data_IF_882796153252
#
_entry.id   IF_882796153252
#
_cell.length_a   1.000
_cell.length_b   1.000
_cell.length_c   1.000
_cell.angle_alpha   90.00
_cell.angle_beta   90.00
_cell.angle_gamma   90.00
#
_symmetry.space_group_name_H-M   'P 1'
#
loop_
_entity.id
_entity.type
_entity.pdbx_description
1 polymer ?
#
# COMPACT_ATOMS: atom_id res chain seq x y z
N UNK A 1 55.09 -11.31 -8.17
CA UNK A 1 54.74 -10.14 -8.27
C UNK A 1 53.44 -10.85 -8.24
N UNK A 2 52.01 -10.55 -6.91
CA UNK A 2 51.27 -10.89 -6.95
C UNK A 2 50.27 -10.09 -6.62
N UNK A 3 49.44 -9.46 -7.52
CA UNK A 3 48.31 -8.50 -7.25
C UNK A 3 47.32 -8.92 -6.87
N UNK A 4 47.28 -8.42 -5.51
CA UNK A 4 46.19 -8.71 -4.72
C UNK A 4 44.58 -8.22 -5.21
N UNK A 5 43.70 -9.03 -5.51
CA UNK A 5 42.12 -8.83 -5.41
C UNK A 5 41.92 -8.17 -4.12
N UNK A 6 41.43 -6.92 -4.50
CA UNK A 6 40.51 -6.21 -3.43
C UNK A 6 39.55 -6.68 -3.75
N UNK A 7 39.08 -7.25 -2.29
CA UNK A 7 37.60 -7.55 -2.03
C UNK A 7 36.11 -6.48 -2.12
N UNK A 8 35.43 -5.94 -2.98
CA UNK A 8 33.74 -6.10 -3.38
C UNK A 8 33.48 -4.82 -1.75
N UNK A 9 34.19 -4.02 -2.57
CA UNK A 9 33.29 -2.46 -1.95
C UNK A 9 31.49 -2.96 -2.49
N UNK A 10 30.69 -3.34 -1.44
CA UNK A 10 29.43 -3.27 -1.68
C UNK A 10 28.98 -1.49 -1.46
N UNK A 11 28.76 -0.97 -2.68
CA UNK A 11 27.76 -0.16 -1.88
C UNK A 11 26.42 0.37 -1.30
N UNK A 12 26.32 0.61 -0.15
CA UNK A 12 25.59 0.59 0.18
C UNK A 12 24.98 1.70 -0.71
N UNK A 13 23.56 1.44 -1.56
CA UNK A 13 22.67 1.67 -2.21
C UNK A 13 22.00 3.22 -0.82
N UNK A 14 22.55 4.55 -0.78
CA UNK A 14 22.27 5.60 0.21
C UNK A 14 20.53 5.77 -0.60
N UNK A 15 19.57 4.96 -0.04
CA UNK A 15 18.25 5.26 -0.55
C UNK A 15 17.47 6.53 -0.16
N UNK A 16 17.18 7.26 -1.22
CA UNK A 16 16.65 8.50 -1.33
C UNK A 16 14.93 8.67 -0.61
N UNK A 17 14.44 8.85 0.69
CA UNK A 17 13.29 9.67 0.75
C UNK A 17 12.85 10.21 0.18
N UNK A 18 11.90 9.40 -0.63
CA UNK A 18 10.60 10.66 -1.13
C UNK A 18 9.80 10.84 -0.21
N UNK A 19 9.05 10.60 0.21
CA UNK A 19 8.07 10.02 1.45
C UNK A 19 8.24 9.94 2.55
N UNK A 20 8.01 11.03 4.04
CA UNK A 20 8.05 9.88 5.12
C UNK A 20 6.58 10.34 6.09
N UNK A 21 6.47 9.49 6.20
CA UNK A 21 4.60 9.37 7.25
C UNK A 21 5.21 9.20 8.71
N UNK A 22 5.10 9.94 9.66
CA UNK A 22 5.43 9.97 11.11
C UNK A 22 4.40 10.01 11.89
N UNK A 23 3.92 9.41 12.79
CA UNK A 23 2.86 9.33 13.69
C UNK A 23 1.37 10.07 13.26
N UNK A 24 0.92 9.16 11.85
CA UNK A 24 -0.12 9.80 11.42
C UNK A 24 -1.41 9.51 12.01
N UNK A 25 -2.45 10.14 12.51
CA UNK A 25 -3.52 10.05 12.97
C UNK A 25 -4.70 10.98 11.93
N UNK A 26 -5.36 9.99 11.66
CA UNK A 26 -6.79 10.76 11.15
C UNK A 26 -8.27 10.22 11.64
N UNK A 27 -9.23 11.40 12.26
CA UNK A 27 -10.22 11.23 12.58
C UNK A 27 -11.52 10.71 11.77
N UNK A 28 -12.64 10.58 11.74
CA UNK A 28 -13.62 10.77 11.56
C UNK A 28 -14.48 11.37 12.10
N UNK A 29 -15.39 12.13 12.09
CA UNK A 29 -16.70 12.95 12.43
C UNK A 29 -17.64 12.32 12.04
N UNK A 30 -18.36 11.36 13.16
CA UNK A 30 -19.54 10.75 13.44
C UNK A 30 -21.09 11.35 13.92
N UNK A 31 -21.85 11.01 13.90
CA UNK A 31 -23.27 11.51 14.63
C UNK A 31 -22.96 10.98 16.30
N UNK A 32 -22.36 10.20 16.32
CA UNK A 32 -22.34 9.73 17.70
C UNK A 32 -20.54 9.99 18.22
N UNK A 33 -19.81 10.89 17.42
CA UNK A 33 -18.75 11.28 18.31
C UNK A 33 -17.52 10.80 16.99
N UNK A 34 -16.43 11.28 17.27
CA UNK A 34 -15.18 11.18 16.83
C UNK A 34 -14.63 10.26 16.54
N UNK A 35 -14.08 9.44 15.78
CA UNK A 35 -13.84 7.72 15.67
C UNK A 35 -12.55 7.81 14.71
N UNK A 36 -11.19 7.59 15.43
CA UNK A 36 -9.95 7.18 14.95
C UNK A 36 -9.95 6.06 14.13
N UNK A 37 -9.59 6.46 12.61
CA UNK A 37 -9.50 5.61 11.63
C UNK A 37 -8.00 4.95 11.14
N UNK A 38 -7.15 5.74 11.56
CA UNK A 38 -5.83 5.56 11.01
C UNK A 38 -5.44 6.61 12.61
N UNK A 39 -4.20 5.52 12.93
CA UNK A 39 -3.85 5.44 14.53
C UNK A 39 -1.93 5.84 14.30
N UNK A 40 -1.61 6.52 14.66
CA UNK A 40 0.04 6.80 14.83
C UNK A 40 0.82 6.11 13.62
N UNK A 41 0.25 6.26 12.45
CA UNK A 41 1.10 5.08 11.20
C UNK A 41 2.33 5.93 10.80
N UNK A 42 3.33 5.20 10.52
CA UNK A 42 4.24 5.76 10.30
C UNK A 42 5.44 4.65 9.26
N UNK A 43 5.59 4.85 8.28
CA UNK A 43 5.97 4.50 7.02
C UNK A 43 7.38 5.40 6.52
N UNK A 44 8.23 4.65 5.48
CA UNK A 44 8.74 5.65 4.61
C UNK A 44 9.01 4.94 3.25
N UNK A 45 8.63 5.63 1.85
CA UNK A 45 9.25 5.51 0.63
C UNK A 45 9.85 5.98 0.19
N UNK A 46 11.00 5.09 -0.48
CA UNK A 46 12.30 5.33 -1.51
C UNK A 46 12.37 5.57 -3.03
N UNK A 47 12.74 6.56 -3.31
CA UNK A 47 12.96 6.68 -5.08
C UNK A 47 13.17 5.48 -5.55
N UNK A 48 12.61 5.48 -6.36
CA UNK A 48 12.95 4.43 -7.61
C UNK A 48 12.38 2.77 -7.05
N UNK A 49 11.64 2.62 -5.64
CA UNK A 49 11.19 1.45 -4.62
C UNK A 49 9.54 1.83 -4.78
N UNK A 50 9.18 0.39 -4.41
CA UNK A 50 7.80 0.52 -4.25
C UNK A 50 7.33 -0.02 -2.85
N UNK A 51 6.88 0.58 -1.89
CA UNK A 51 5.71 0.17 -0.71
C UNK A 51 4.49 -0.12 -0.72
N UNK A 52 4.46 -1.77 -0.30
CA UNK A 52 3.31 -1.71 0.16
C UNK A 52 2.22 -1.94 1.67
N UNK A 53 1.22 -1.30 1.16
CA UNK A 53 0.03 -0.87 2.36
C UNK A 53 -0.73 -1.97 2.38
N UNK A 54 -0.73 -3.29 2.88
CA UNK A 54 -0.93 -4.62 2.96
C UNK A 54 -2.15 -4.49 4.30
N UNK A 55 -3.16 -4.83 3.80
CA UNK A 55 -4.02 -5.42 5.03
C UNK A 55 -5.99 -5.82 4.58
N UNK A 56 -6.61 -6.51 5.86
CA UNK A 56 -7.49 -6.63 5.59
C UNK A 56 -8.49 -5.20 4.96
N UNK A 57 -9.75 -5.32 4.15
CA UNK A 57 -10.55 -4.53 3.92
C UNK A 57 -11.13 -3.53 5.13
N UNK A 58 -11.46 -1.89 5.03
CA UNK A 58 -11.79 -1.38 6.01
C UNK A 58 -10.31 -1.28 6.97
N UNK A 59 -9.09 -1.48 7.08
CA UNK A 59 -8.00 -1.11 7.99
C UNK A 59 -7.72 0.14 7.77
N UNK A 60 -7.86 0.83 7.24
CA UNK A 60 -7.53 2.48 7.14
C UNK A 60 -6.45 2.59 6.17
N UNK A 61 -6.04 1.51 4.76
CA UNK A 61 -5.04 1.92 4.16
C UNK A 61 -5.47 3.44 3.17
N UNK A 62 -6.81 3.15 2.69
CA UNK A 62 -7.45 4.23 1.80
C UNK A 62 -7.72 5.48 2.49
N UNK A 63 -8.09 5.75 3.76
CA UNK A 63 -7.91 6.65 3.88
C UNK A 63 -6.43 7.64 4.62
N UNK A 64 -5.52 6.27 4.81
CA UNK A 64 -3.84 6.79 4.97
C UNK A 64 -3.81 7.56 3.05
N UNK A 65 -4.07 7.28 2.60
CA UNK A 65 -3.53 7.75 1.00
C UNK A 65 -4.18 8.92 0.61
N UNK A 66 -5.53 8.88 1.20
CA UNK A 66 -6.33 10.37 0.75
C UNK A 66 -5.91 11.17 1.94
N UNK A 67 -5.33 10.90 3.46
CA UNK A 67 -4.77 12.03 4.14
C UNK A 67 -3.47 12.68 3.28
N UNK A 68 -2.36 11.08 2.95
CA UNK A 68 -0.82 12.12 2.08
C UNK A 68 -1.61 12.97 1.39
N UNK A 69 -2.64 12.76 0.34
CA UNK A 69 -2.89 13.57 -1.08
C UNK A 69 -3.85 14.38 -0.90
N UNK A 70 -4.13 14.58 0.17
CA UNK A 70 -4.92 16.11 1.10
C UNK A 70 -6.44 15.69 0.58
N UNK A 71 -6.72 14.91 0.15
CA UNK A 71 -8.29 14.51 -0.25
C UNK A 71 -9.07 13.53 0.58
N UNK A 72 -9.21 13.98 1.84
CA UNK A 72 -10.17 13.61 3.15
C UNK A 72 -11.26 14.31 2.85
N UNK A 73 -12.47 13.17 3.00
CA UNK A 73 -13.40 14.00 3.08
C UNK A 73 -13.96 15.03 4.26
N UNK A 74 -15.01 16.15 3.94
CA UNK A 74 -14.89 16.94 5.04
C UNK A 74 -15.35 16.94 6.17
N UNK A 75 -15.76 15.22 6.12
CA UNK A 75 -16.07 14.91 7.88
C UNK A 75 -15.02 14.14 8.33
N UNK A 76 -13.63 13.94 7.79
CA UNK A 76 -12.44 13.43 7.87
C UNK A 76 -11.64 14.36 8.53
N UNK A 77 -10.46 14.46 9.04
CA UNK A 77 -9.56 15.23 9.11
C UNK A 77 -8.09 14.88 9.69
N UNK A 78 -6.66 15.13 9.60
CA UNK A 78 -5.60 14.30 10.23
C UNK A 78 -5.80 15.09 11.61
N UNK A 79 -5.66 14.43 12.50
CA UNK A 79 -5.31 15.22 14.11
C UNK A 79 -4.26 15.22 14.66
N UNK A 80 -3.12 14.17 13.47
CA UNK A 80 -1.78 14.47 13.83
C UNK A 80 -1.02 13.67 13.48
N UNK A 81 0.09 13.72 13.63
CA UNK A 81 1.63 13.42 12.94
C UNK A 81 1.96 14.06 11.44
N UNK A 82 3.20 13.69 11.23
CA UNK A 82 3.95 14.78 10.04
C UNK A 82 3.78 13.89 8.55
N UNK A 83 3.79 13.98 7.48
CA UNK A 83 3.31 13.94 6.07
C UNK A 83 4.34 14.86 5.36
N UNK A 84 5.66 14.08 5.25
CA UNK A 84 6.98 14.54 4.87
C UNK A 84 6.80 14.31 3.10
N UNK A 85 6.96 15.01 2.13
CA UNK A 85 7.16 14.90 0.66
C UNK A 85 8.40 15.73 0.79
N UNK A 86 9.51 15.16 -0.38
CA UNK A 86 10.76 15.33 0.03
C UNK A 86 10.82 16.30 0.65
N UNK A 87 10.95 15.95 1.78
CA UNK A 87 11.14 17.04 3.42
C UNK A 87 10.34 17.93 3.60
N UNK A 88 9.46 18.35 2.94
CA UNK A 88 8.28 19.47 2.87
C UNK A 88 7.12 18.56 3.79
N UNK A 89 6.69 19.28 5.05
CA UNK A 89 5.19 19.15 5.48
C UNK A 89 4.24 19.38 5.02
N UNK A 90 3.47 18.20 4.42
CA UNK A 90 2.30 18.39 3.44
C UNK A 90 1.13 18.73 4.84
N UNK A 91 1.28 18.50 5.85
CA UNK A 91 -0.06 19.12 6.69
C UNK A 91 0.13 20.44 7.10
N UNK A 92 1.22 21.15 6.75
CA UNK A 92 1.66 22.53 7.06
C UNK A 92 0.97 23.57 5.83
N UNK A 93 1.05 22.73 4.69
CA UNK A 93 0.90 23.76 3.44
C UNK A 93 -0.49 24.10 3.38
N UNK A 94 -0.68 25.58 2.86
CA UNK A 94 -1.90 25.88 2.79
C UNK A 94 -2.58 25.25 1.50
N UNK A 95 -3.48 25.88 0.95
CA UNK A 95 -4.45 24.55 -0.01
C UNK A 95 -3.85 24.82 -1.11
N UNK A 96 -2.99 26.64 -1.45
CA UNK A 96 -2.56 26.60 -2.75
C UNK A 96 -1.73 25.93 -3.02
N UNK A 97 -0.58 25.92 -2.38
CA UNK A 97 1.01 25.45 -2.08
C UNK A 97 0.43 23.55 -2.14
N UNK A 98 -0.23 23.11 -1.38
CA UNK A 98 -0.77 21.68 -1.61
C UNK A 98 -1.40 20.91 -3.28
N UNK A 99 -2.12 22.26 -3.46
CA UNK A 99 -2.61 22.19 -5.21
C UNK A 99 -1.04 22.43 -5.91
N UNK A 100 -0.19 23.10 -5.35
CA UNK A 100 0.74 23.11 -6.66
C UNK A 100 2.03 21.63 -6.66
N UNK A 101 1.71 21.19 -5.59
CA UNK A 101 2.50 19.75 -4.96
C UNK A 101 1.82 18.50 -6.20
N UNK A 102 0.35 18.76 -6.01
CA UNK A 102 -0.09 17.58 -6.74
C UNK A 102 -0.14 17.51 -8.15
N UNK A 103 -0.09 16.42 -8.92
CA UNK A 103 0.76 16.31 -9.99
C UNK A 103 2.00 16.50 -10.23
N UNK A 104 2.95 17.57 -9.86
CA UNK A 104 4.25 17.37 -9.70
C UNK A 104 4.81 16.86 -9.38
N UNK A 105 5.00 16.56 -8.07
CA UNK A 105 5.10 15.75 -7.21
C UNK A 105 4.86 14.62 -6.66
N UNK A 106 3.39 14.68 -6.35
CA UNK A 106 2.67 13.93 -6.41
C UNK A 106 1.25 13.41 -6.99
N UNK A 107 1.62 12.36 -7.87
CA UNK A 107 0.22 11.58 -8.52
C UNK A 107 -0.53 10.23 -7.66
N UNK A 108 -1.75 10.28 -7.71
CA UNK A 108 -2.66 9.20 -7.31
C UNK A 108 -3.61 8.52 -8.14
N UNK A 109 -3.49 6.93 -8.56
CA UNK A 109 -4.53 6.07 -9.09
C UNK A 109 -5.70 5.98 -7.62
N UNK A 110 -6.68 6.25 -7.93
CA UNK A 110 -8.05 5.93 -7.17
C UNK A 110 -7.84 4.59 -7.62
N UNK A 111 -9.11 3.90 -6.44
CA UNK A 111 -9.20 2.57 -6.81
C UNK A 111 -10.78 2.09 -7.76
N UNK A 112 -11.90 3.30 -7.81
CA UNK A 112 -12.84 3.31 -8.64
C UNK A 112 -12.54 3.87 -10.02
N UNK A 113 -11.74 3.17 -10.99
CA UNK A 113 -11.82 3.75 -12.26
C UNK A 113 -13.36 4.31 -13.15
N UNK A 114 -14.14 4.02 -12.88
CA UNK A 114 -15.30 4.16 -13.39
C UNK A 114 -16.01 5.44 -13.09
N UNK A 115 -15.84 5.95 -12.17
CA UNK A 115 -16.41 6.94 -11.10
C UNK A 115 -15.38 8.54 -11.06
N UNK A 116 -14.10 7.70 -11.44
CA UNK A 116 -12.85 8.55 -11.86
C UNK A 116 -12.94 9.41 -12.92
N UNK A 117 -13.19 9.12 -14.04
CA UNK A 117 -13.44 9.94 -15.18
C UNK A 117 -14.26 10.43 -15.68
N UNK A 118 -14.36 11.92 -15.87
CA UNK A 118 -15.53 12.75 -16.19
C UNK A 118 -16.21 12.15 -17.27
N UNK A 119 -17.64 11.79 -17.72
CA UNK A 119 -18.40 11.15 -18.71
C UNK A 119 -18.76 11.86 -19.62
N UNK A 120 -18.60 13.21 -19.55
CA UNK A 120 -18.79 14.16 -20.35
C UNK A 120 -17.82 14.80 -21.33
N UNK A 121 -16.57 14.59 -20.67
CA UNK A 121 -15.32 15.14 -21.08
C UNK A 121 -14.64 14.44 -21.89
N UNK A 122 -14.27 14.64 -23.69
CA UNK A 122 -13.36 13.25 -24.09
C UNK A 122 -11.68 13.05 -23.67
N UNK A 123 -11.29 11.76 -23.69
CA UNK A 123 -10.05 11.25 -22.73
C UNK A 123 -9.15 12.50 -23.10
N UNK A 124 -9.16 12.73 -24.33
CA UNK A 124 -7.58 13.40 -24.57
C UNK A 124 -7.79 15.14 -24.09
N UNK A 125 -9.05 15.06 -23.87
CA UNK A 125 -8.99 16.65 -22.85
C UNK A 125 -8.68 16.56 -21.85
N UNK A 126 -9.30 15.74 -20.87
CA UNK A 126 -8.87 15.35 -19.42
C UNK A 126 -7.33 14.94 -18.82
N UNK A 127 -6.93 14.07 -19.85
CA UNK A 127 -5.63 13.87 -20.38
C UNK A 127 -4.27 14.73 -20.02
N UNK A 128 -4.91 16.02 -21.20
CA UNK A 128 -4.44 17.37 -21.61
C UNK A 128 -4.40 18.28 -20.05
N UNK A 129 -5.53 18.36 -19.41
CA UNK A 129 -5.77 19.44 -18.16
C UNK A 129 -4.82 19.54 -17.56
N UNK A 130 -3.75 18.86 -17.25
CA UNK A 130 -2.73 18.21 -16.62
C UNK A 130 -1.61 19.21 -16.92
N UNK A 131 -1.36 19.54 -18.63
CA UNK A 131 -0.30 20.26 -18.90
C UNK A 131 -1.21 21.62 -19.42
N UNK A 132 -2.11 21.92 -19.68
CA UNK A 132 -2.70 23.29 -19.36
C UNK A 132 -2.62 23.88 -18.20
N UNK A 133 -2.84 23.44 -16.76
CA UNK A 133 -2.64 23.89 -15.57
C UNK A 133 -1.67 23.81 -15.03
N UNK A 134 -0.60 23.19 -15.08
CA UNK A 134 0.78 23.34 -14.52
C UNK A 134 1.97 23.71 -15.66
N UNK A 135 1.99 23.39 -16.58
CA UNK A 135 2.58 24.02 -18.02
C UNK A 135 2.36 24.99 -18.83
N UNK A 136 1.30 25.50 -18.90
CA UNK A 136 0.87 26.93 -19.12
C UNK A 136 0.44 26.06 -20.79
N UNK A 137 0.38 24.95 -21.19
CA UNK A 137 0.63 24.34 -22.46
C UNK A 137 -0.97 24.87 -23.29
N UNK A 138 -1.21 26.00 -24.08
CA UNK A 138 -2.35 25.74 -25.04
C UNK A 138 -3.40 24.29 -25.36
N UNK A 139 -3.78 24.57 -25.73
CA UNK A 139 -5.25 23.34 -26.56
C UNK A 139 -4.48 22.24 -27.37
N UNK A 140 -3.95 22.91 -28.47
CA UNK A 140 -2.84 21.74 -29.73
C UNK A 140 -2.17 21.23 -28.80
N UNK A 141 -1.22 21.80 -28.03
CA UNK A 141 0.08 21.26 -27.09
C UNK A 141 -0.61 20.65 -25.87
N UNK A 142 -1.22 20.38 -25.32
CA UNK A 142 -1.96 19.70 -24.48
C UNK A 142 -2.53 18.39 -25.08
N UNK A 143 -3.32 18.54 -26.07
CA UNK A 143 -3.36 17.46 -26.38
C UNK A 143 -2.32 16.64 -27.29
N UNK A 144 -1.65 16.85 -28.03
CA UNK A 144 -0.24 16.42 -28.39
C UNK A 144 0.37 15.22 -27.32
N UNK A 145 0.54 16.21 -26.14
CA UNK A 145 0.45 15.30 -25.08
C UNK A 145 -0.04 14.76 -23.92
N UNK A 146 -1.29 14.44 -24.46
CA UNK A 146 -2.69 13.50 -23.87
C UNK A 146 -2.27 12.10 -24.66
N UNK A 147 -2.26 12.63 -26.16
CA UNK A 147 -1.64 11.30 -27.09
C UNK A 147 -0.61 10.40 -26.74
N UNK A 148 0.29 10.77 -26.51
CA UNK A 148 1.62 10.65 -26.23
C UNK A 148 2.01 10.01 -24.99
N UNK A 149 0.94 10.18 -23.82
CA UNK A 149 0.79 9.23 -22.42
C UNK A 149 -0.32 8.40 -23.05
N UNK A 150 -1.17 8.38 -23.90
CA UNK A 150 -1.82 7.15 -24.07
C UNK A 150 -1.12 6.58 -25.17
N UNK A 151 -0.22 6.53 -25.75
CA UNK A 151 0.24 5.65 -26.19
C UNK A 151 1.75 4.97 -25.30
N UNK A 152 2.20 5.88 -24.30
CA UNK A 152 2.80 5.38 -23.26
C UNK A 152 2.32 4.40 -22.20
N UNK A 153 0.98 4.51 -22.19
CA UNK A 153 0.24 3.58 -21.55
C UNK A 153 -0.70 2.16 -22.26
N UNK A 154 0.05 2.39 -23.33
CA UNK A 154 -0.63 1.18 -24.34
C UNK A 154 -1.93 1.32 -24.82
N UNK A 155 -2.48 2.35 -24.67
CA UNK A 155 -3.63 3.09 -25.60
C UNK A 155 -3.43 2.48 -27.14
N UNK A 156 -4.42 1.93 -28.20
CA UNK A 156 -4.62 1.21 -29.18
C UNK A 156 -4.97 3.04 -29.72
N UNK A 157 -4.28 3.37 -31.17
CA UNK A 157 -5.03 4.18 -31.83
C UNK A 157 -5.45 5.84 -30.85
N UNK A 158 -3.97 5.80 -30.14
CA UNK A 158 -4.20 7.31 -29.65
C UNK A 158 -4.75 8.11 -30.19
N UNK A 159 -4.66 8.97 -30.99
CA UNK A 159 -4.50 9.82 -32.22
C UNK A 159 -6.10 9.82 -32.28
N UNK A 160 -7.05 8.63 -32.33
CA UNK A 160 -8.19 8.94 -32.46
C UNK A 160 -9.25 8.61 -31.42
N UNK A 161 -8.64 7.80 -30.55
CA UNK A 161 -9.35 7.63 -29.10
C UNK A 161 -9.09 8.51 -28.74
N UNK A 162 -8.19 9.56 -28.14
CA UNK A 162 -8.19 10.99 -27.28
C UNK A 162 -9.22 11.86 -27.96
N UNK A 163 -10.27 11.82 -28.97
CA UNK A 163 -11.50 12.45 -29.00
C UNK A 163 -12.82 11.16 -28.36
N UNK A 164 -12.43 10.50 -27.78
CA UNK A 164 -13.50 9.29 -27.57
C UNK A 164 -13.67 9.45 -25.87
N UNK A 165 -15.01 8.77 -25.73
CA UNK A 165 -15.68 9.20 -24.06
C UNK A 165 -15.08 8.70 -23.11
N UNK A 166 -14.94 8.11 -21.84
CA UNK A 166 -14.60 6.99 -21.30
C UNK A 166 -15.53 5.73 -21.13
N UNK A 167 -16.98 5.61 -21.53
CA UNK A 167 -17.29 5.00 -21.51
C UNK A 167 -17.42 3.88 -23.02
N UNK A 168 -16.43 4.50 -23.61
CA UNK A 168 -16.13 3.97 -24.98
C UNK A 168 -14.93 3.13 -25.04
N UNK A 169 -14.00 2.73 -23.42
CA UNK A 169 -13.36 2.53 -23.18
C UNK A 169 -13.49 1.04 -22.21
N UNK A 170 -12.59 -0.04 -22.30
CA UNK A 170 -13.21 -1.54 -21.90
C UNK A 170 -12.38 -1.01 -20.33
N UNK A 171 -12.61 -1.51 -18.94
CA UNK A 171 -12.30 -1.27 -17.91
C UNK A 171 -10.33 -0.75 -17.88
N UNK A 172 -9.56 -2.04 -18.10
CA UNK A 172 -8.41 -1.88 -18.43
C UNK A 172 -7.81 -0.81 -18.78
N UNK A 173 -8.48 -0.59 -20.04
CA UNK A 173 -8.13 0.81 -20.87
C UNK A 173 -8.45 2.10 -19.90
N UNK A 174 -9.82 1.97 -19.19
CA UNK A 174 -9.74 3.13 -18.04
C UNK A 174 -8.85 3.13 -17.13
N UNK A 175 -8.52 2.12 -16.37
CA UNK A 175 -7.45 2.14 -15.35
C UNK A 175 -5.85 2.82 -15.81
N UNK A 176 -5.65 2.45 -17.47
CA UNK A 176 -4.70 2.91 -18.47
C UNK A 176 -4.32 4.67 -18.40
N UNK A 177 -5.77 4.52 -18.42
CA UNK A 177 -6.05 6.34 -18.59
C UNK A 177 -5.49 7.21 -17.27
N UNK A 178 -6.61 6.56 -16.08
CA UNK A 178 -5.63 7.06 -14.83
C UNK A 178 -4.45 6.83 -14.40
N UNK A 179 -3.95 6.11 -14.76
CA UNK A 179 -2.58 6.18 -14.64
C UNK A 179 -1.89 6.74 -15.16
N UNK A 180 -2.21 6.82 -16.84
CA UNK A 180 -1.60 8.20 -17.50
C UNK A 180 -1.59 9.73 -16.86
N UNK A 181 -2.93 9.72 -16.56
CA UNK A 181 -3.45 11.06 -15.87
C UNK A 181 -2.74 11.31 -14.72
N UNK A 182 -2.06 10.16 -13.83
CA UNK A 182 -1.64 10.46 -12.53
C UNK A 182 -0.34 10.68 -12.56
N UNK A 183 0.35 10.10 -13.93
CA UNK A 183 2.21 10.41 -14.43
C UNK A 183 2.24 10.98 -15.20
N UNK A 184 0.94 12.08 -15.74
CA UNK A 184 1.50 12.88 -16.63
C UNK A 184 2.04 13.90 -16.21
N UNK A 185 2.68 14.51 -15.25
CA UNK A 185 3.65 15.39 -14.41
C UNK A 185 4.35 14.84 -14.24
N UNK A 186 5.28 13.63 -14.48
CA UNK A 186 6.10 12.63 -14.00
C UNK A 186 6.63 12.95 -12.38
N UNK A 187 5.58 12.91 -11.25
CA UNK A 187 5.49 12.70 -10.33
C UNK A 187 6.92 11.90 -9.82
N UNK A 188 7.39 12.40 -8.45
CA UNK A 188 8.28 11.73 -7.06
C UNK A 188 7.72 10.50 -6.60
N UNK A 189 6.60 10.96 -6.31
CA UNK A 189 5.83 10.11 -5.67
C UNK A 189 4.58 9.71 -6.29
N UNK A 190 4.00 8.13 -6.80
CA UNK A 190 2.65 7.93 -6.99
C UNK A 190 2.14 6.84 -5.75
N UNK A 191 0.85 6.80 -5.51
CA UNK A 191 0.17 6.27 -4.63
C UNK A 191 -0.94 5.57 -6.01
N UNK A 192 -1.11 4.03 -5.67
CA UNK A 192 -1.96 3.59 -6.27
C UNK A 192 -2.79 2.66 -5.27
N UNK A 193 -4.02 3.40 -4.99
CA UNK A 193 -4.98 2.08 -4.40
C UNK A 193 -5.77 1.30 -5.10
N UNK A 194 -5.49 0.47 -4.51
CA UNK A 194 -6.44 -1.04 -5.56
C UNK A 194 -6.54 -0.78 -6.84
N UNK A 195 -5.08 -0.71 -7.84
CA UNK A 195 -5.28 -0.59 -8.80
C UNK A 195 -6.03 -1.55 -9.86
N UNK A 196 -6.18 -2.63 -9.52
CA UNK A 196 -6.06 -3.87 -9.85
C UNK A 196 -7.52 -4.30 -9.74
N UNK A 197 -8.41 -3.39 -8.56
CA UNK A 197 -9.79 -3.84 -8.22
C UNK A 197 -10.60 -4.32 -9.13
N UNK A 198 -11.62 -5.25 -9.44
CA UNK A 198 -12.36 -5.63 -10.03
C UNK A 198 -11.99 -5.67 -11.73
N UNK A 199 -10.38 -6.07 -12.23
CA UNK A 199 -9.85 -6.42 -13.40
C UNK A 199 -9.74 -8.35 -13.55
N UNK A 200 -9.67 -8.70 -14.11
CA UNK A 200 -9.28 -10.36 -14.81
C UNK A 200 -8.14 -10.18 -14.49
N UNK A 201 -7.25 -11.01 -14.01
CA UNK A 201 -6.22 -11.59 -13.84
C UNK A 201 -4.77 -10.81 -14.78
N UNK A 202 -5.67 -11.20 -15.93
CA UNK A 202 -4.73 -11.00 -17.20
C UNK A 202 -4.24 -9.52 -17.17
N UNK A 203 -5.36 -8.46 -17.34
CA UNK A 203 -5.40 -7.70 -17.36
C UNK A 203 -4.97 -6.66 -16.21
N UNK A 204 -4.62 -7.13 -14.86
CA UNK A 204 -4.07 -7.36 -13.51
C UNK A 204 -2.54 -7.31 -13.39
N UNK A 205 -1.99 -8.29 -14.11
CA UNK A 205 -0.64 -8.10 -14.59
C UNK A 205 -0.43 -7.51 -15.64
N UNK A 206 -1.01 -6.97 -16.71
CA UNK A 206 -0.68 -6.07 -17.65
C UNK A 206 -0.47 -4.52 -16.43
N UNK A 207 -1.54 -4.11 -15.73
CA UNK A 207 -1.54 -3.05 -14.92
C UNK A 207 -0.36 -2.98 -14.24
N UNK A 208 -0.04 -4.05 -13.74
CA UNK A 208 1.18 -4.08 -12.29
C UNK A 208 2.19 -4.02 -13.40
N UNK A 209 2.34 -4.56 -14.23
CA UNK A 209 3.63 -4.30 -15.13
C UNK A 209 3.72 -3.05 -15.62
N UNK A 210 3.15 -2.31 -16.07
CA UNK A 210 2.76 -1.05 -16.56
C UNK A 210 3.40 -0.13 -15.22
N UNK A 211 2.99 -0.29 -14.18
CA UNK A 211 3.01 0.78 -12.98
C UNK A 211 4.96 0.41 -12.95
N UNK A 212 5.20 -0.67 -13.05
CA UNK A 212 6.51 -1.19 -12.80
C UNK A 212 7.41 -0.73 -13.61
N UNK A 213 7.17 -0.71 -14.93
CA UNK A 213 7.75 -0.16 -15.79
C UNK A 213 8.00 1.55 -15.84
N UNK A 214 6.72 2.35 -15.64
CA UNK A 214 6.61 3.49 -15.38
C UNK A 214 7.52 3.82 -13.84
N UNK A 215 7.67 3.46 -12.99
CA UNK A 215 8.12 4.15 -11.89
C UNK A 215 10.00 3.56 -12.00
N UNK A 216 10.37 2.41 -12.68
CA UNK A 216 11.67 2.63 -13.36
C UNK A 216 12.03 3.41 -14.22
N UNK A 217 11.31 4.12 -15.06
CA UNK A 217 11.47 5.17 -16.40
C UNK A 217 11.81 6.34 -15.97
N UNK A 218 10.75 6.70 -14.78
CA UNK A 218 10.81 7.98 -14.10
C UNK A 218 11.53 7.66 -12.69
N UNK A 219 11.94 6.91 -12.02
CA UNK A 219 12.79 6.39 -10.63
C UNK A 219 11.74 7.45 -9.76
N UNK A 220 10.24 7.07 -10.01
CA UNK A 220 9.39 6.93 -8.98
C UNK A 220 9.30 6.71 -7.48
N UNK A 221 9.14 7.03 -6.40
CA UNK A 221 8.74 6.13 -5.50
C UNK A 221 7.41 5.71 -5.52
N UNK A 222 6.89 4.62 -5.33
CA UNK A 222 5.43 4.03 -5.45
C UNK A 222 5.15 3.22 -4.29
N UNK A 223 3.89 4.03 -3.52
CA UNK A 223 3.25 3.64 -3.12
C UNK A 223 1.92 2.49 -3.07
N UNK A 224 1.57 1.44 -2.67
CA UNK A 224 0.93 0.40 -3.38
C UNK A 224 -0.35 -0.39 -2.38
N UNK A 225 -1.58 -0.06 -2.26
CA UNK A 225 -1.98 -0.29 -1.20
C UNK A 225 -2.79 -1.01 -2.03
N UNK A 226 -3.09 -2.38 -1.51
CA UNK A 226 -3.15 -3.86 -1.94
C UNK A 226 -4.02 -4.88 -0.86
N UNK A 227 -5.03 -5.55 -0.86
CA UNK A 227 -5.04 -6.96 -0.15
C UNK A 227 -4.46 -8.19 -0.78
N UNK A 228 -3.69 -8.04 -1.90
CA UNK A 228 -3.31 -9.24 -2.71
C UNK A 228 -1.91 -9.58 -2.52
N UNK A 229 -1.83 -10.48 -1.68
CA UNK A 229 -0.47 -10.96 -1.08
C UNK A 229 0.59 -11.29 -2.52
N UNK A 230 -0.58 -11.76 -3.20
CA UNK A 230 0.99 -12.01 -4.29
C UNK A 230 1.36 -11.05 -5.65
N UNK A 231 0.97 -9.96 -5.25
CA UNK A 231 0.92 -9.13 -5.90
C UNK A 231 2.14 -8.15 -5.36
N UNK A 232 1.65 -8.19 -3.59
CA UNK A 232 2.79 -7.68 -2.87
C UNK A 232 4.19 -8.16 -3.15
N UNK A 233 4.55 -9.57 -2.79
CA UNK A 233 5.09 -10.71 -3.07
C UNK A 233 5.87 -10.28 -4.41
N UNK A 234 5.25 -10.43 -5.21
CA UNK A 234 5.84 -9.68 -6.61
C UNK A 234 6.16 -8.24 -7.02
N UNK A 235 5.71 -7.03 -6.48
CA UNK A 235 5.93 -5.90 -7.10
C UNK A 235 6.55 -5.00 -5.80
N UNK A 236 6.34 -5.74 -4.57
CA UNK A 236 7.01 -4.71 -3.39
C UNK A 236 8.47 -4.56 -3.22
N UNK A 237 8.97 -3.76 -2.41
CA UNK A 237 10.16 -3.68 -1.80
C UNK A 237 9.91 -3.98 -0.28
N UNK A 238 9.19 -2.74 0.23
CA UNK A 238 9.08 -3.00 1.55
C UNK A 238 7.48 -2.90 1.62
N UNK A 239 6.54 -3.59 2.44
CA UNK A 239 5.39 -3.68 3.22
C UNK A 239 5.30 -2.83 4.53
N UNK A 240 4.30 -2.48 4.84
CA UNK A 240 3.69 -2.18 5.96
C UNK A 240 2.21 -2.91 6.00
N UNK A 241 1.72 -3.98 7.22
CA UNK A 241 0.79 -4.70 7.29
C UNK A 241 0.12 -3.46 8.09
N UNK A 242 -1.15 -3.54 7.84
CA UNK A 242 -2.04 -2.29 8.58
C UNK A 242 -3.55 -3.23 9.10
N UNK A 243 -3.59 -2.81 10.05
CA UNK A 243 -4.70 -3.79 10.92
C UNK A 243 -5.50 -2.54 11.65
N UNK A 244 -6.93 -2.66 11.96
CA UNK A 244 -7.52 -1.87 13.01
C UNK A 244 -6.93 -0.50 12.82
N UNK A 245 -6.59 0.26 11.53
CA UNK A 245 -6.04 1.77 12.05
C UNK A 245 -4.52 1.95 11.76
N UNK A 246 -3.99 0.95 12.48
CA UNK A 246 -2.73 0.38 13.21
C UNK A 246 -1.37 -0.21 11.94
N UNK A 247 -0.38 0.02 12.25
CA UNK A 247 0.81 -0.65 11.49
C UNK A 247 1.53 -1.57 12.83
N UNK A 248 1.22 -2.69 11.88
CA UNK A 248 1.40 -3.79 12.94
C UNK A 248 3.10 -4.55 12.91
N UNK A 249 2.72 -4.88 10.96
CA UNK A 249 3.98 -4.90 11.49
C UNK A 249 4.73 -4.21 9.92
N UNK A 250 6.33 -3.62 9.36
CA UNK A 250 6.22 -3.05 8.69
C UNK A 250 8.06 -3.71 8.27
N UNK A 251 8.56 -3.91 7.10
CA UNK A 251 9.72 -4.22 6.82
C UNK A 251 10.28 -4.88 5.23
N UNK A 252 11.05 -4.98 4.74
CA UNK A 252 11.42 -5.78 3.57
C UNK A 252 10.26 -6.54 3.10
N UNK A 253 9.95 -6.60 2.19
CA UNK A 253 9.22 -8.07 1.69
C UNK A 253 9.41 -9.40 2.10
N UNK A 254 10.85 -9.35 1.23
CA UNK A 254 11.24 -10.47 1.29
C UNK A 254 11.52 -10.93 3.08
N UNK A 255 12.04 -10.11 3.90
CA UNK A 255 11.94 -10.36 5.10
C UNK A 255 10.81 -11.11 5.90
N UNK A 256 9.73 -10.39 5.87
CA UNK A 256 8.27 -10.24 6.54
C UNK A 256 7.72 -11.61 5.93
N UNK A 257 8.11 -11.85 4.58
CA UNK A 257 7.29 -12.70 4.17
C UNK A 257 8.07 -14.40 4.64
N UNK A 258 9.20 -14.28 4.70
CA UNK A 258 9.84 -15.70 5.23
C UNK A 258 9.83 -15.65 6.75
N UNK A 259 9.78 -14.84 7.17
CA UNK A 259 9.51 -14.45 8.92
C UNK A 259 8.78 -13.54 9.28
N UNK A 260 7.44 -14.09 9.47
CA UNK A 260 6.66 -12.55 10.20
C UNK A 260 6.63 -12.50 11.72
N UNK A 261 7.14 -11.49 12.26
CA UNK A 261 7.25 -11.31 13.45
C UNK A 261 5.95 -10.73 14.56
N UNK A 262 4.90 -10.67 13.66
CA UNK A 262 3.25 -10.53 14.06
C UNK A 262 1.92 -11.65 13.17
N UNK A 263 1.59 -12.18 14.90
CA UNK A 263 0.62 -13.32 14.42
C UNK A 263 -0.75 -12.85 13.23
N UNK A 264 -1.38 -11.72 13.28
CA UNK A 264 -1.97 -11.29 11.82
C UNK A 264 -1.39 -11.48 10.49
N UNK A 265 -0.01 -11.22 10.69
CA UNK A 265 1.24 -11.53 9.15
C UNK A 265 1.40 -12.59 8.48
N UNK A 266 1.81 -13.22 9.84
CA UNK A 266 1.50 -15.26 9.91
C UNK A 266 0.04 -15.54 8.73
N UNK A 267 -0.94 -14.82 9.65
CA UNK A 267 -2.40 -15.24 9.67
C UNK A 267 -2.54 -15.18 8.25
N UNK A 268 -2.15 -14.09 7.62
CA UNK A 268 -2.43 -13.45 6.53
C UNK A 268 -1.36 -14.09 5.34
N UNK A 269 -0.56 -15.02 5.33
CA UNK A 269 0.60 -15.66 4.54
C UNK A 269 -0.11 -17.39 4.51
N UNK A 270 -0.48 -17.66 5.79
CA UNK A 270 -1.37 -19.00 5.90
C UNK A 270 -2.24 -19.09 4.86
N UNK A 271 -2.94 -17.98 4.74
CA UNK A 271 -4.66 -17.68 3.79
C UNK A 271 -4.41 -17.82 2.52
N UNK A 272 -2.81 -18.12 1.90
CA UNK A 272 -2.80 -17.98 0.35
C UNK A 272 -2.71 -19.44 0.12
N UNK A 273 -3.49 -19.97 -0.85
CA UNK A 273 -3.48 -21.20 -1.39
C UNK A 273 -1.89 -21.92 -2.19
N UNK A 274 -1.26 -21.05 -1.72
CA UNK A 274 -0.22 -21.64 -2.19
C UNK A 274 0.66 -22.37 -1.65
N UNK A 275 0.46 -23.56 -0.69
CA UNK A 275 0.32 -24.40 -0.39
C UNK A 275 -0.25 -25.84 0.28
N UNK A 276 -1.47 -25.05 -0.68
CA UNK A 276 -2.03 -26.67 0.14
C UNK A 276 -2.03 -27.71 -1.01
N UNK A 277 -1.81 -28.62 0.00
CA UNK A 277 -1.95 -30.25 -1.12
C UNK A 277 -3.05 -30.45 -1.44
N UNK A 278 -4.03 -30.66 -2.59
CA UNK A 278 -5.13 -30.75 -2.71
C UNK A 278 -6.11 -31.87 -1.53
N UNK A 279 -6.91 -31.17 -0.54
CA UNK A 279 -7.53 -31.77 0.05
C UNK A 279 -7.24 -31.20 2.05
N UNK A 280 -6.27 -30.10 1.80
CA UNK A 280 -5.31 -29.27 3.38
C UNK A 280 -6.87 -28.22 3.34
N UNK A 281 -7.58 -28.20 3.98
CA UNK A 281 -8.35 -26.90 4.72
C UNK A 281 -7.35 -26.18 4.71
N UNK A 282 -8.06 -24.90 4.31
CA UNK A 282 -7.76 -24.00 3.96
C UNK A 282 -7.62 -22.75 5.52
N UNK A 283 -6.50 -22.41 5.63
CA UNK A 283 -6.32 -21.65 7.21
C UNK A 283 -6.79 -20.58 6.76
N UNK A 284 -8.23 -19.99 7.69
CA UNK A 284 -8.76 -18.78 7.76
C UNK A 284 -8.44 -18.25 8.99
N UNK A 285 -8.29 -16.93 8.93
CA UNK A 285 -7.74 -15.52 10.30
C UNK A 285 -9.82 -15.75 10.73
N UNK A 286 -9.89 -16.49 12.27
CA UNK A 286 -11.03 -16.50 12.41
C UNK A 286 -11.58 -14.80 12.68
N UNK A 287 -12.67 -14.87 13.15
CA UNK A 287 -13.84 -13.59 13.32
C UNK A 287 -13.47 -13.02 12.57
N UNK A 288 -13.67 -11.65 13.28
CA UNK A 288 -13.95 -10.20 12.33
C UNK A 288 -13.08 -8.99 12.42
N UNK A 289 -12.37 -8.71 11.85
CA UNK A 289 -12.14 -6.84 12.66
C UNK A 289 -12.62 -6.46 13.24
N UNK A 290 -12.05 -5.85 14.11
CA UNK A 290 -12.76 -4.53 15.57
C UNK A 290 -13.43 -4.22 14.67
N UNK A 291 -15.10 -3.47 14.86
CA UNK A 291 -15.33 -2.12 14.43
C UNK A 291 -14.04 -0.70 14.76
N UNK A 292 -14.09 0.00 14.22
CA UNK A 292 -13.44 1.13 13.80
C UNK A 292 -13.97 2.17 15.31
N UNK A 293 -15.03 2.03 15.96
CA UNK A 293 -15.84 3.06 17.31
C UNK A 293 -15.28 2.19 18.46
N UNK A 294 -14.96 0.59 18.44
CA UNK A 294 -14.96 -0.48 19.37
C UNK A 294 -13.42 -0.92 19.29
N UNK A 295 -12.27 -0.11 18.86
CA UNK A 295 -10.88 -0.58 19.52
C UNK A 295 -10.43 -0.85 20.48
N UNK A 296 -9.97 -1.96 20.60
CA UNK A 296 -9.56 -2.72 22.02
C UNK A 296 -8.18 -1.76 22.92
N UNK A 297 -8.72 -1.56 23.87
CA UNK A 297 -6.93 -0.60 24.64
C UNK A 297 -5.98 -1.25 24.22
N UNK A 298 -5.90 -2.66 24.69
CA UNK A 298 -4.68 -3.22 24.47
C UNK A 298 -4.71 -3.66 22.72
N UNK A 299 -3.63 -5.24 22.44
CA UNK A 299 -3.64 -5.18 21.35
C UNK A 299 -4.61 -5.10 20.35
N UNK A 300 -4.78 -4.44 19.15
CA UNK A 300 -5.41 -4.44 18.34
C UNK A 300 -6.40 -5.92 17.84
N UNK A 301 -5.50 -6.45 17.62
CA UNK A 301 -5.42 -8.20 17.26
C UNK A 301 -6.08 -9.37 18.32
N UNK A 302 -6.16 -8.47 19.53
CA UNK A 302 -6.25 -9.35 20.29
C UNK A 302 -7.15 -10.62 20.46
N UNK A 303 -8.88 -10.25 19.77
CA UNK A 303 -9.57 -11.49 19.75
C UNK A 303 -9.56 -12.24 19.05
N UNK A 304 -8.68 -12.06 17.56
CA UNK A 304 -8.74 -12.77 16.29
C UNK A 304 -7.16 -13.76 16.85
N UNK A 305 -5.99 -13.24 18.16
CA UNK A 305 -4.69 -13.70 18.10
C UNK A 305 -5.29 -14.82 18.99
N UNK A 306 -4.14 -16.46 18.27
CA UNK A 306 -4.16 -17.51 19.00
C UNK A 306 -3.19 -17.15 20.28
N UNK A 307 -1.98 -16.44 20.19
CA UNK A 307 -0.65 -16.36 20.83
C UNK A 307 -1.57 -14.80 22.28
N UNK A 308 -2.95 -14.53 21.96
CA UNK A 308 -3.34 -13.83 23.00
C UNK A 308 -3.19 -14.36 24.37
N UNK A 309 -2.27 -13.26 25.36
CA UNK A 309 -1.98 -12.93 26.85
C UNK A 309 -2.94 -11.79 27.28
N UNK A 310 -2.76 -11.62 29.05
CA UNK A 310 -3.31 -10.66 29.67
C UNK A 310 -2.36 -9.64 29.04
N UNK A 311 -1.63 -9.64 29.04
CA UNK A 311 -0.94 -8.40 28.60
C UNK A 311 -1.37 -7.52 27.46
N UNK A 312 -2.04 -8.87 26.69
CA UNK A 312 -2.55 -8.28 25.43
C UNK A 312 -3.70 -7.23 25.43
N UNK A 313 -4.51 -7.61 26.14
CA UNK A 313 -5.86 -6.89 26.99
C UNK A 313 -5.35 -5.66 27.76
N UNK A 314 -4.32 -5.62 28.46
CA UNK A 314 -4.25 -4.31 29.25
C UNK A 314 -3.37 -3.46 28.44
N UNK A 315 -2.27 -3.30 27.68
CA UNK A 315 -1.34 -2.99 27.03
C UNK A 315 -0.99 -3.01 25.53
N UNK A 316 -1.41 -2.17 24.60
CA UNK A 316 -1.36 -1.76 23.14
C UNK A 316 0.43 -1.69 23.57
N UNK A 317 0.75 -3.11 22.39
CA UNK A 317 2.04 -3.41 21.91
C UNK A 317 2.10 -2.10 20.94
N UNK A 318 3.69 -1.14 21.17
CA UNK A 318 4.43 -0.43 20.42
C UNK A 318 5.36 -0.85 19.21
N UNK A 319 5.46 -0.46 18.12
CA UNK A 319 6.41 -1.17 16.93
C UNK A 319 7.32 -0.96 17.24
N UNK A 320 8.17 -2.52 17.31
CA UNK A 320 9.66 -1.93 18.01
C UNK A 320 10.43 -2.98 16.84
N UNK A 321 11.32 -2.92 16.84
CA UNK A 321 12.66 -3.79 16.08
C UNK A 321 12.46 -5.10 16.41
N UNK A 322 12.88 -6.24 15.40
CA UNK A 322 12.59 -7.48 15.63
C UNK A 322 13.44 -8.03 14.76
N UNK A 323 13.46 -7.00 14.12
CA UNK A 323 15.24 -7.82 12.93
C UNK A 323 15.88 -6.86 11.93
N UNK A 324 16.30 -7.15 11.06
CA UNK A 324 17.45 -5.82 10.44
C UNK A 324 16.32 -5.19 9.26
N UNK A 325 15.87 -3.83 9.78
CA UNK A 325 14.91 -3.09 8.80
C UNK A 325 13.36 -3.93 9.07
N UNK A 326 13.40 -4.79 9.77
CA UNK A 326 11.86 -5.57 10.20
C UNK A 326 11.32 -4.62 11.80
N UNK A 327 10.01 -4.43 12.07
CA UNK A 327 9.33 -4.17 13.31
C UNK A 327 8.13 -4.55 13.25
N UNK A 328 7.56 -5.03 14.77
CA UNK A 328 6.59 -5.65 14.88
C UNK A 328 5.98 -4.47 16.08
N UNK A 329 4.54 -4.86 16.13
CA UNK A 329 3.75 -4.24 17.29
C UNK A 329 3.04 -5.41 18.19
N UNK A 330 3.87 -6.38 18.55
CA UNK A 330 3.64 -7.52 18.95
C UNK A 330 3.98 -7.83 20.30
N UNK A 331 3.54 -8.44 21.40
CA UNK A 331 4.42 -8.71 22.63
C UNK A 331 5.09 -9.39 22.64
N UNK A 332 4.78 -10.74 21.97
CA UNK A 332 5.54 -12.06 21.70
C UNK A 332 6.04 -12.37 20.42
N UNK A 333 6.81 -10.65 19.72
CA UNK A 333 7.38 -11.35 18.51
C UNK A 333 8.74 -12.11 18.68
N UNK A 334 9.10 -11.64 19.46
CA UNK A 334 10.13 -12.14 20.01
C UNK A 334 10.68 -13.95 19.63
N UNK A 335 9.36 -14.55 19.89
CA UNK A 335 8.76 -16.10 20.15
C UNK A 335 8.70 -16.40 18.59
N UNK A 336 8.22 -15.83 17.87
CA UNK A 336 8.27 -16.04 16.21
C UNK A 336 9.30 -15.96 15.57
N UNK A 337 10.17 -15.22 15.91
CA UNK A 337 11.65 -15.21 15.36
C UNK A 337 12.73 -16.17 15.62
N UNK A 338 11.95 -16.69 17.18
CA UNK A 338 12.82 -18.17 17.27
C UNK A 338 12.35 -18.79 16.60
N UNK A 339 10.78 -19.11 16.27
CA UNK A 339 10.02 -20.40 15.81
C UNK A 339 10.70 -20.39 14.12
N UNK A 340 10.94 -19.40 13.40
CA UNK A 340 11.11 -19.08 11.72
C UNK A 340 12.77 -19.67 11.88
N UNK A 341 13.36 -19.27 12.99
CA UNK A 341 15.19 -19.59 12.85
C UNK A 341 15.22 -21.16 13.17
N UNK A 342 13.96 -21.94 13.43
CA UNK A 342 14.21 -23.54 13.59
C UNK A 342 13.40 -24.36 12.64
N UNK A 343 13.33 -24.90 11.34
CA UNK A 343 12.31 -25.13 10.49
C UNK A 343 12.41 -26.56 10.85
N UNK A 344 12.94 -27.46 12.07
CA UNK A 344 12.60 -28.86 12.45
C UNK A 344 11.76 -28.77 13.58
N UNK A 345 10.64 -29.87 13.56
CA UNK A 345 10.40 -30.73 14.63
C UNK A 345 9.21 -29.57 14.79
N UNK A 346 7.61 -29.95 14.45
CA UNK A 346 6.59 -30.58 15.32
C UNK A 346 5.87 -31.29 14.45
N UNK A 347 5.79 -32.72 14.78
CA UNK A 347 4.68 -33.62 14.08
C UNK A 347 4.51 -34.45 15.48
N UNK A 348 4.33 -33.72 16.74
CA UNK A 348 3.92 -34.58 17.81
C UNK A 348 2.69 -33.59 18.73
N UNK A 349 1.46 -33.70 18.61
CA UNK A 349 0.53 -33.56 19.77
C UNK A 349 0.06 -35.00 19.72
N UNK A 350 0.86 -35.40 20.55
CA UNK A 350 -0.32 -36.38 21.34
C UNK A 350 -1.20 -36.46 21.92
N UNK A 351 -2.43 -37.19 21.21
CA UNK A 351 -3.84 -37.07 21.91
C UNK A 351 -3.92 -37.98 23.28
N UNK A 352 -4.63 -36.95 24.20
CA UNK A 352 -5.02 -37.88 25.40
C UNK A 352 -5.80 -39.09 25.65
N UNK A 353 -5.45 -40.28 25.58
CA UNK A 353 -6.15 -41.22 25.98
C UNK A 353 -7.34 -40.90 26.91
N UNK A 354 -8.40 -41.07 26.17
CA UNK A 354 -9.38 -41.63 27.09
C UNK A 354 -9.40 -42.75 28.01
N UNK A 355 -8.78 -43.07 29.10
CA UNK A 355 -8.99 -44.23 30.35
C UNK A 355 -10.70 -44.16 30.47
N UNK A 356 -10.96 -45.25 29.67
CA UNK A 356 -12.55 -45.92 30.14
C UNK A 356 -12.20 -46.42 31.32
N UNK A 357 -12.85 -46.53 32.22
CA UNK A 357 -12.39 -47.07 33.81
C UNK A 357 -14.48 -47.57 34.05
N UNK A 358 -14.43 -48.84 34.05
CA UNK A 358 -15.49 -50.01 34.38
C UNK A 358 -16.75 -49.19 34.99
#
# INVERSE_FOLDING_TARGET
MMELLDPQRSTEKTLTTVLAVTGLDVDIRTPTGTVRVVNKVSFTAYQGQTLALLGESGCGKSMTAKAIAGLLDPVASVAGGVVALEGKDLNTMGARARRAVAGPSLGIVFQDALTALNPVYTVGTQLGEAFRIHRGMNKKQARLQAIELMRRVGIPEPEVRASAYPHQFSGGMRQRILIAMAVALSPRLLIADEPTTALDVTVQAQIMALLRRLREEENMAVVLITHDLAVVAEEADDVAVMYAGNVVERGPVATVFSAPTHPYTKGLLESVPTHAVRGDELSSIPGSPPELKNIPAGCVYQDRCPMVAAICRETRPELRQTGENQFSACHFSDVLVTQAGNPTNDHSITSPQHEENQ
#
